data_IF_983545190923
#
_entry.id   IF_983545190923
#
_cell.length_a   1.000
_cell.length_b   1.000
_cell.length_c   1.000
_cell.angle_alpha   90.00
_cell.angle_beta   90.00
_cell.angle_gamma   90.00
#
_symmetry.space_group_name_H-M   'P 1'
#
loop_
_entity.id
_entity.type
_entity.pdbx_description
1 polymer ?
#
# COMPACT_ATOMS: atom_id res chain seq x y z
N UNK A 1 12.02 21.61 -28.47
CA UNK A 1 11.11 20.80 -27.34
C UNK A 1 12.44 20.46 -26.01
N UNK A 2 12.32 20.82 -24.84
CA UNK A 2 13.36 21.03 -23.84
C UNK A 2 12.72 19.65 -23.11
N UNK A 3 13.82 18.47 -23.14
CA UNK A 3 13.31 17.24 -22.22
C UNK A 3 13.55 17.74 -20.34
N UNK A 4 12.99 17.83 -19.78
CA UNK A 4 13.17 18.20 -18.45
C UNK A 4 13.17 16.39 -18.16
N UNK A 5 14.56 16.18 -17.47
CA UNK A 5 14.89 15.36 -16.95
C UNK A 5 14.89 15.52 -15.34
N UNK A 6 14.36 14.89 -14.68
CA UNK A 6 14.16 14.83 -13.05
C UNK A 6 15.11 13.44 -12.80
N UNK A 7 16.26 13.84 -12.06
CA UNK A 7 17.12 12.89 -11.24
C UNK A 7 16.67 12.79 -9.72
N UNK A 8 16.48 11.08 -10.14
CA UNK A 8 15.73 11.22 -8.01
C UNK A 8 16.98 9.57 -7.95
N UNK A 9 16.72 8.89 -6.83
CA UNK A 9 17.46 7.64 -6.10
C UNK A 9 17.02 7.07 -6.20
N UNK A 10 15.87 7.06 -6.28
CA UNK A 10 14.81 5.71 -6.25
C UNK A 10 13.66 5.68 -7.34
N UNK A 11 13.39 4.96 -8.25
CA UNK A 11 12.06 5.15 -9.35
C UNK A 11 10.92 4.03 -8.94
N UNK A 12 9.97 3.81 -8.37
CA UNK A 12 8.92 2.90 -7.84
C UNK A 12 7.85 2.89 -8.80
N UNK A 13 8.11 1.68 -9.84
CA UNK A 13 7.01 1.77 -10.59
C UNK A 13 5.77 0.83 -10.43
N UNK A 14 4.92 1.41 -10.58
CA UNK A 14 3.53 0.83 -10.23
C UNK A 14 3.27 1.80 -8.62
N UNK A 15 1.82 1.81 -8.45
CA UNK A 15 1.12 2.80 -7.98
C UNK A 15 -0.04 2.00 -6.84
N UNK A 16 -0.16 0.71 -7.25
CA UNK A 16 -0.55 -0.50 -6.49
C UNK A 16 -0.40 -0.28 -4.45
N UNK A 17 -1.00 -1.32 -3.61
CA UNK A 17 -0.55 -1.23 -2.62
C UNK A 17 0.64 -1.27 -2.05
N UNK A 18 1.88 -2.25 -2.66
CA UNK A 18 3.07 -2.69 -2.98
C UNK A 18 3.75 -1.09 -3.28
N UNK A 19 3.90 -1.05 -4.25
CA UNK A 19 4.61 0.76 -4.62
C UNK A 19 4.38 1.47 -4.12
N UNK A 20 3.20 1.71 -3.30
CA UNK A 20 2.62 2.72 -2.42
C UNK A 20 2.94 2.82 -1.16
N UNK A 21 3.18 1.43 -0.91
CA UNK A 21 3.79 0.97 0.56
C UNK A 21 5.53 1.37 0.47
N UNK A 22 6.18 0.93 -0.35
CA UNK A 22 7.90 0.73 -0.82
C UNK A 22 7.71 2.62 -0.86
N UNK A 23 6.99 3.42 -1.86
CA UNK A 23 7.15 4.78 -1.93
C UNK A 23 6.99 5.75 -0.57
N UNK A 24 6.01 5.24 0.13
CA UNK A 24 6.02 5.50 1.55
C UNK A 24 7.33 5.43 2.37
N UNK A 25 7.66 4.15 2.34
CA UNK A 25 8.92 4.20 2.70
C UNK A 25 10.11 4.89 3.12
N UNK A 26 10.30 4.59 1.60
CA UNK A 26 11.48 5.38 0.85
C UNK A 26 11.20 6.96 1.13
N UNK A 27 10.51 7.28 1.08
CA UNK A 27 10.04 9.13 1.75
C UNK A 27 10.39 9.09 3.05
N UNK A 28 9.70 8.29 4.13
CA UNK A 28 10.41 8.41 5.27
C UNK A 28 11.77 8.56 5.43
N UNK A 29 12.25 7.61 4.60
CA UNK A 29 13.59 7.53 4.95
C UNK A 29 14.67 8.49 4.33
N UNK A 30 14.01 9.50 3.73
CA UNK A 30 14.73 10.85 3.37
C UNK A 30 15.48 10.79 1.73
N UNK A 31 14.87 9.44 1.41
CA UNK A 31 15.76 9.76 -0.14
C UNK A 31 14.56 10.31 -1.37
N UNK A 32 15.18 10.79 -1.94
CA UNK A 32 14.42 11.40 -3.47
C UNK A 32 14.22 9.94 -3.86
N UNK A 33 12.38 10.12 -4.56
CA UNK A 33 12.03 9.34 -5.05
C UNK A 33 10.66 9.27 -5.86
N UNK A 34 10.99 8.93 -7.06
CA UNK A 34 9.87 8.85 -7.68
C UNK A 34 8.40 7.84 -8.23
N UNK A 35 7.12 7.75 -7.94
CA UNK A 35 6.28 7.24 -7.78
C UNK A 35 5.63 7.05 -8.91
N UNK A 36 6.00 6.07 -10.15
CA UNK A 36 5.19 6.23 -11.03
C UNK A 36 4.14 5.01 -11.47
N UNK A 37 3.03 5.48 -11.98
CA UNK A 37 1.76 5.32 -12.56
C UNK A 37 0.88 5.80 -12.82
N UNK A 38 -0.39 5.22 -13.51
CA UNK A 38 -1.53 5.57 -13.70
C UNK A 38 -1.99 5.99 -11.91
N UNK A 39 -2.64 7.18 -11.63
CA UNK A 39 -3.72 7.43 -10.32
C UNK A 39 -5.16 6.15 -9.73
N UNK A 40 -5.43 6.29 -9.08
CA UNK A 40 -6.68 5.60 -8.92
C UNK A 40 -7.57 6.11 -9.64
N UNK A 41 -8.63 5.37 -10.59
CA UNK A 41 -9.61 5.73 -10.99
C UNK A 41 -10.79 6.92 -10.48
N UNK A 42 -11.52 7.58 -11.01
CA UNK A 42 -12.44 8.53 -10.14
C UNK A 42 -13.71 7.38 -10.02
N UNK A 43 -14.18 6.96 -11.36
CA UNK A 43 -14.79 5.86 -11.30
C UNK A 43 -14.08 4.66 -11.79
N UNK A 44 -14.28 3.38 -11.24
CA UNK A 44 -13.94 2.10 -11.16
C UNK A 44 -14.39 1.22 -12.24
N UNK A 45 -16.13 1.81 -12.54
CA UNK A 45 -16.99 1.21 -13.60
C UNK A 45 -16.21 1.24 -15.27
N UNK A 46 -16.28 3.02 -15.45
CA UNK A 46 -15.29 3.53 -16.36
C UNK A 46 -14.34 3.26 -16.83
N UNK A 47 -13.20 2.84 -15.65
CA UNK A 47 -11.88 2.29 -15.85
C UNK A 47 -11.65 1.59 -17.05
N UNK A 48 -11.51 1.35 -18.38
CA UNK A 48 -10.80 0.25 -19.13
C UNK A 48 -9.32 -0.36 -18.63
N UNK A 49 -8.30 0.22 -17.54
CA UNK A 49 -7.47 -0.25 -17.54
C UNK A 49 -7.20 -1.51 -16.70
N UNK A 50 -6.23 -2.28 -16.43
CA UNK A 50 -5.88 -3.37 -15.48
C UNK A 50 -6.26 -2.91 -13.58
N UNK A 51 -6.93 -3.29 -13.37
CA UNK A 51 -7.21 -3.04 -12.14
C UNK A 51 -5.79 -3.67 -11.36
N UNK A 52 -5.54 -2.95 -9.81
CA UNK A 52 -4.69 -3.35 -9.31
C UNK A 52 -5.60 -4.13 -8.04
N UNK A 53 -5.13 -4.99 -7.07
CA UNK A 53 -5.10 -5.55 -5.99
C UNK A 53 -5.90 -4.90 -4.62
N UNK A 54 -6.10 -3.59 -5.03
CA UNK A 54 -7.07 -3.01 -4.08
C UNK A 54 -8.29 -2.30 -4.40
N UNK A 55 -8.63 -2.39 -5.49
CA UNK A 55 -9.53 -1.52 -5.89
C UNK A 55 -11.06 -1.95 -5.13
N UNK A 56 -11.11 -2.85 -4.75
CA UNK A 56 -12.39 -3.78 -4.23
C UNK A 56 -11.67 -3.66 -2.80
N UNK A 57 -13.23 -3.34 -1.96
CA UNK A 57 -13.63 -3.13 -0.16
C UNK A 57 -13.81 -4.90 0.26
N UNK A 58 -14.30 -4.56 1.47
CA UNK A 58 -14.08 -5.85 2.26
C UNK A 58 -12.76 -6.52 2.42
N UNK A 59 -11.81 -6.06 2.25
CA UNK A 59 -10.62 -6.89 2.44
C UNK A 59 -10.06 -7.77 3.96
N UNK A 60 -10.25 -8.89 4.40
CA UNK A 60 -9.35 -9.34 5.81
C UNK A 60 -8.09 -8.98 5.76
N UNK A 61 -7.63 -8.25 6.91
CA UNK A 61 -6.37 -8.64 7.57
C UNK A 61 -6.53 -9.40 8.69
N UNK A 62 -5.35 -10.47 8.90
CA UNK A 62 -5.00 -11.43 10.22
C UNK A 62 -3.78 -11.67 10.21
N UNK A 63 -3.12 -11.32 11.61
CA UNK A 63 -1.81 -11.47 11.98
C UNK A 63 -1.43 -12.99 12.16
N UNK A 64 -2.35 -14.21 12.84
CA UNK A 64 -2.52 -15.48 12.83
C UNK A 64 -2.29 -15.97 11.09
N UNK A 65 -1.75 -17.22 11.12
CA UNK A 65 -1.20 -17.79 10.10
C UNK A 65 -0.11 -18.86 10.55
N UNK A 66 -0.13 -19.55 9.44
CA UNK A 66 0.85 -21.01 9.22
C UNK A 66 2.21 -20.95 9.46
N UNK A 67 2.69 -20.08 8.95
CA UNK A 67 4.14 -19.70 8.59
C UNK A 67 4.49 -18.38 9.71
N UNK A 68 5.65 -18.54 10.75
CA UNK A 68 6.01 -17.58 11.41
C UNK A 68 6.64 -16.38 11.31
N UNK A 69 7.26 -16.72 9.70
CA UNK A 69 7.68 -15.17 8.98
C UNK A 69 6.44 -14.71 8.64
N UNK A 70 5.40 -15.07 8.05
CA UNK A 70 4.46 -14.12 7.79
C UNK A 70 3.41 -13.32 8.71
N UNK A 71 2.96 -14.46 9.97
CA UNK A 71 2.62 -14.00 11.00
C UNK A 71 3.51 -12.73 11.87
N UNK A 72 4.82 -13.02 11.51
CA UNK A 72 5.55 -11.14 11.94
C UNK A 72 5.22 -10.02 11.09
N UNK A 73 5.20 -10.67 9.74
CA UNK A 73 5.16 -9.61 8.49
C UNK A 73 3.67 -8.88 9.02
N UNK A 74 2.56 -9.91 8.99
CA UNK A 74 1.74 -9.27 9.57
C UNK A 74 1.32 -8.80 10.80
N UNK A 75 1.86 -9.21 11.74
CA UNK A 75 2.01 -7.67 12.72
C UNK A 75 2.87 -6.74 12.74
N UNK A 76 3.62 -6.60 12.01
CA UNK A 76 4.71 -5.52 11.55
C UNK A 76 3.53 -4.23 10.89
N UNK A 77 2.85 -5.10 9.87
CA UNK A 77 2.10 -3.89 9.46
C UNK A 77 0.94 -3.86 9.60
N UNK A 78 0.10 -4.42 10.49
CA UNK A 78 -1.15 -4.29 11.60
C UNK A 78 -0.63 -3.22 12.72
N UNK A 79 0.35 -3.11 13.11
CA UNK A 79 0.80 -2.24 13.93
C UNK A 79 0.91 -0.93 13.22
N UNK A 80 1.10 -0.80 12.39
CA UNK A 80 1.63 0.94 11.43
C UNK A 80 0.19 0.95 11.09
N UNK A 81 -0.86 0.48 11.02
CA UNK A 81 -2.29 0.61 10.29
C UNK A 81 -2.86 2.16 10.78
N UNK A 82 -2.92 2.05 12.08
CA UNK A 82 -3.42 3.09 13.29
C UNK A 82 -2.43 4.74 12.86
N UNK A 83 -0.78 4.91 12.49
CA UNK A 83 -0.12 5.54 11.95
C UNK A 83 -0.73 6.14 10.69
N UNK A 84 -0.86 5.53 9.74
CA UNK A 84 -1.15 5.23 8.73
C UNK A 84 -2.51 5.87 8.38
N UNK A 85 -3.51 5.22 8.93
CA UNK A 85 -4.74 6.09 9.31
C UNK A 85 -4.94 8.01 10.07
N UNK A 86 -4.11 8.00 10.70
CA UNK A 86 -3.80 9.69 11.16
C UNK A 86 -3.42 10.05 10.35
N UNK A 87 -2.44 9.77 9.87
CA UNK A 87 -1.62 10.56 8.64
C UNK A 87 -2.32 10.75 7.36
N UNK A 88 -3.19 9.63 6.71
CA UNK A 88 -4.06 9.80 5.76
C UNK A 88 -5.07 10.56 6.08
N UNK A 89 -5.97 10.75 7.68
CA UNK A 89 -7.02 11.15 7.68
C UNK A 89 -8.20 10.31 6.84
N UNK A 90 -7.56 9.12 6.40
CA UNK A 90 -8.95 7.87 5.86
C UNK A 90 -8.82 7.00 7.26
N UNK A 91 -9.80 6.61 7.50
CA UNK A 91 -10.19 5.24 8.33
C UNK A 91 -10.50 4.35 7.23
N UNK A 92 -9.70 2.77 7.42
CA UNK A 92 -9.56 1.94 6.67
C UNK A 92 -9.47 0.41 7.54
N UNK A 93 -9.09 0.41 9.01
CA UNK A 93 -9.46 -0.91 9.27
C UNK A 93 -9.83 -0.57 10.34
N UNK A 94 -10.86 -1.73 10.72
CA UNK A 94 -11.97 -2.27 12.10
C UNK A 94 -11.30 -3.80 12.09
N UNK A 95 -10.80 -3.37 13.98
CA UNK A 95 -10.41 -4.40 14.50
C UNK A 95 -11.30 -5.29 14.69
N UNK A 96 -10.94 -6.43 14.47
CA UNK A 96 -12.24 -7.67 14.54
C UNK A 96 -11.95 -8.91 15.56
N UNK A 97 -10.67 -9.38 15.41
CA UNK A 97 -10.09 -10.48 15.77
C UNK A 97 -10.04 -11.47 14.94
N UNK A 98 -9.29 -12.68 14.23
CA UNK A 98 -9.75 -13.96 14.33
C UNK A 98 -9.65 -15.11 14.80
N UNK A 99 -10.49 -16.03 14.71
CA UNK A 99 -10.65 -17.06 15.03
C UNK A 99 -10.11 -18.34 14.18
N UNK A 100 -8.65 -19.15 14.80
CA UNK A 100 -8.40 -20.38 13.63
C UNK A 100 -8.17 -21.27 13.97
N UNK A 101 -9.18 -22.16 13.65
CA UNK A 101 -9.30 -23.90 13.86
C UNK A 101 -8.86 -24.52 12.81
N UNK A 102 -8.16 -25.60 13.86
CA UNK A 102 -7.15 -26.05 12.68
C UNK A 102 -7.57 -28.06 12.90
#
# INVERSE_FOLDING_TARGET
>A
MMTSHERVDVAVIGRGLIGSGAGRHLAESGRSMALIGPGEPSDWNASGGPFSSHHDQGRITRIAGRNAMWTEVAAHACARYADIETRSGIGFHTPRGVLVSY
#
